data_IF_259532457061
#
_entry.id   IF_259532457061
#
_cell.length_a   1.000
_cell.length_b   1.000
_cell.length_c   1.000
_cell.angle_alpha   90.00
_cell.angle_beta   90.00
_cell.angle_gamma   90.00
#
_symmetry.space_group_name_H-M   'P 1'
#
loop_
_entity.id
_entity.type
_entity.pdbx_description
1 polymer ?
#
# COMPACT_ATOMS: atom_id res chain seq x y z
N UNK A 1 -2.10 -4.71 -2.55
CA UNK A 1 -1.16 -4.23 -1.68
C UNK A 1 -1.30 -2.90 -1.28
N UNK A 2 -0.84 -2.93 0.22
CA UNK A 2 -1.74 -2.04 0.95
C UNK A 2 -0.55 -2.14 1.98
N UNK A 3 1.00 -2.38 1.47
CA UNK A 3 2.28 -1.85 2.71
C UNK A 3 3.19 -2.66 2.32
N UNK A 4 4.30 -2.61 2.84
CA UNK A 4 5.91 -3.36 3.07
C UNK A 4 6.28 -3.55 4.28
N UNK A 5 6.98 -4.18 4.70
CA UNK A 5 8.15 -4.26 5.76
C UNK A 5 9.38 -4.95 5.94
N UNK A 6 9.93 -5.23 7.19
CA UNK A 6 11.19 -6.18 6.95
C UNK A 6 10.74 -7.02 8.18
N UNK A 7 11.04 -8.52 8.42
CA UNK A 7 10.49 -9.09 9.16
C UNK A 7 12.02 -10.35 9.44
N UNK A 8 12.56 -9.84 10.71
CA UNK A 8 13.71 -11.23 10.59
C UNK A 8 14.81 -10.59 9.79
N UNK A 9 14.72 -9.98 9.16
CA UNK A 9 15.82 -9.17 7.82
C UNK A 9 15.18 -9.96 6.24
N UNK A 10 14.10 -10.37 6.28
CA UNK A 10 13.25 -10.84 5.42
C UNK A 10 12.32 -9.62 5.06
N UNK A 11 12.42 -8.43 3.86
CA UNK A 11 11.91 -7.92 3.00
C UNK A 11 10.11 -8.64 2.85
N UNK A 12 9.13 -7.82 3.26
CA UNK A 12 7.95 -8.38 2.42
C UNK A 12 7.07 -7.20 1.73
N UNK A 13 5.81 -7.74 0.86
CA UNK A 13 5.26 -6.92 0.36
C UNK A 13 3.48 -7.14 1.58
N UNK A 14 2.71 -6.45 2.05
CA UNK A 14 1.87 -6.67 2.76
C UNK A 14 0.32 -6.62 1.53
N UNK A 15 -0.84 -7.94 1.93
CA UNK A 15 -1.68 -7.72 0.88
C UNK A 15 -2.86 -8.64 1.49
N UNK A 16 -3.28 -7.80 1.26
CA UNK A 16 -5.21 -7.80 1.31
C UNK A 16 -5.47 -8.95 0.26
N UNK A 17 -5.94 -10.23 1.08
CA UNK A 17 -6.40 -11.48 0.02
C UNK A 17 -7.75 -11.22 -0.13
N UNK A 18 -8.32 -11.62 -1.37
CA UNK A 18 -10.32 -11.76 -1.33
C UNK A 18 -10.65 -12.63 -1.31
N UNK A 19 -10.57 -13.84 -0.12
CA UNK A 19 -10.72 -15.26 -0.09
C UNK A 19 -11.14 -15.10 1.53
N UNK A 20 -12.05 -13.80 2.26
CA UNK A 20 -12.26 -14.22 3.69
C UNK A 20 -11.16 -14.59 4.60
N UNK A 21 -11.65 -13.53 5.37
CA UNK A 21 -10.62 -13.06 6.76
C UNK A 21 -10.33 -14.15 7.19
N UNK A 22 -11.00 -15.88 7.13
CA UNK A 22 -10.61 -16.99 8.12
C UNK A 22 -9.47 -17.80 7.38
N UNK A 23 -8.81 -17.00 6.18
CA UNK A 23 -7.76 -17.12 5.48
C UNK A 23 -6.41 -16.54 5.80
N UNK A 24 -5.58 -17.10 6.44
CA UNK A 24 -4.24 -16.82 6.19
C UNK A 24 -4.07 -15.92 7.42
N UNK A 25 -3.56 -14.83 7.20
CA UNK A 25 -3.42 -13.69 8.13
C UNK A 25 -4.80 -12.99 8.35
N UNK A 26 -5.82 -13.29 9.13
CA UNK A 26 -6.91 -12.36 9.54
C UNK A 26 -7.61 -11.58 7.64
N UNK A 27 -7.28 -12.80 6.73
CA UNK A 27 -7.85 -12.26 5.23
C UNK A 27 -6.34 -11.70 4.40
N UNK A 28 -4.94 -11.40 5.39
CA UNK A 28 -3.68 -11.05 4.52
C UNK A 28 -2.59 -12.20 4.48
N UNK A 29 -1.57 -11.91 3.89
CA UNK A 29 -0.73 -12.37 3.68
C UNK A 29 0.27 -11.39 3.71
N UNK A 30 1.81 -11.82 3.36
CA UNK A 30 3.03 -11.50 3.50
C UNK A 30 3.71 -12.40 2.06
N UNK A 31 4.04 -11.64 1.34
CA UNK A 31 5.10 -12.48 -0.01
C UNK A 31 6.31 -11.48 -0.22
N UNK A 32 7.34 -12.47 -0.35
CA UNK A 32 8.62 -12.04 -0.63
C UNK A 32 8.80 -10.57 -1.52
N UNK A 33 9.19 -9.72 -0.85
CA UNK A 33 9.77 -8.72 -2.03
C UNK A 33 11.15 -7.91 -2.38
N UNK A 34 11.24 -7.51 -3.71
CA UNK A 34 12.34 -7.11 -4.10
C UNK A 34 13.01 -8.42 -5.15
N UNK A 35 12.59 -9.74 -5.25
CA UNK A 35 13.14 -10.22 -6.53
C UNK A 35 11.94 -11.02 -7.58
N UNK A 36 10.70 -10.13 -7.30
CA UNK A 36 9.49 -10.39 -8.90
C UNK A 36 8.92 -11.53 -7.70
N UNK A 37 8.94 -12.10 -6.60
CA UNK A 37 8.37 -13.55 -6.66
C UNK A 37 7.10 -13.52 -6.91
N UNK A 38 7.02 -14.46 -7.81
CA UNK A 38 5.82 -15.48 -8.64
C UNK A 38 5.29 -13.83 -9.24
N UNK A 39 6.14 -13.24 -10.09
CA UNK A 39 5.65 -11.99 -10.40
C UNK A 39 5.01 -10.58 -10.20
N UNK A 40 5.09 -10.85 -8.60
CA UNK A 40 3.70 -9.74 -8.08
C UNK A 40 4.71 -8.26 -7.83
N UNK A 41 5.83 -8.06 -8.73
CA UNK A 41 6.36 -6.62 -9.11
C UNK A 41 6.02 -6.70 -10.42
N UNK A 42 5.93 -7.17 -11.21
CA UNK A 42 5.80 -7.42 -13.04
C UNK A 42 4.37 -6.33 -13.49
N UNK A 43 3.79 -6.26 -12.62
CA UNK A 43 2.03 -5.62 -13.00
C UNK A 43 1.41 -4.99 -12.58
N UNK A 44 2.24 -4.12 -11.49
CA UNK A 44 1.37 -3.40 -10.78
C UNK A 44 0.66 -2.06 -11.27
N UNK A 45 -0.52 -1.80 -10.81
CA UNK A 45 -1.60 -0.74 -11.26
C UNK A 45 -2.36 -0.31 -10.23
N UNK A 46 -2.36 1.04 -10.81
CA UNK A 46 -3.02 2.28 -9.68
C UNK A 46 -3.96 3.20 -10.99
N UNK A 47 -4.69 3.98 -9.81
CA UNK A 47 -5.29 4.93 -10.72
C UNK A 47 -5.75 6.50 -9.78
N UNK A 48 -6.43 7.24 -10.38
CA UNK A 48 -6.43 8.13 -9.34
C UNK A 48 -8.20 8.25 -9.71
N UNK A 49 -8.97 8.16 -8.56
CA UNK A 49 -10.61 8.22 -7.84
C UNK A 49 -10.71 9.71 -8.48
N UNK A 50 -11.72 10.03 -9.53
CA UNK A 50 -12.61 11.11 -9.69
C UNK A 50 -13.64 11.39 -8.58
N UNK A 51 -12.94 12.38 -7.42
CA UNK A 51 -13.37 13.10 -6.17
C UNK A 51 -15.17 13.55 -7.11
N UNK A 52 -16.21 13.26 -6.52
CA UNK A 52 -17.28 14.49 -6.54
C UNK A 52 -17.26 15.70 -5.99
N UNK A 53 -17.34 17.16 -6.36
CA UNK A 53 -17.00 17.97 -5.69
C UNK A 53 -18.01 18.16 -4.73
N UNK A 54 -17.46 17.72 -4.02
CA UNK A 54 -17.61 17.96 -2.00
C UNK A 54 -16.95 19.40 -1.88
N UNK A 55 -17.58 20.39 -1.46
CA UNK A 55 -17.16 21.76 -1.47
C UNK A 55 -15.60 21.17 -0.13
N UNK A 56 -14.49 21.09 -0.99
CA UNK A 56 -13.35 21.32 -0.23
C UNK A 56 -12.87 22.34 0.83
N UNK A 57 -13.23 21.84 2.01
CA UNK A 57 -12.87 23.20 3.14
C UNK A 57 -11.32 23.22 3.11
N UNK A 58 -10.91 23.99 2.60
CA UNK A 58 -9.14 24.57 2.41
C UNK A 58 -9.02 24.51 4.01
N UNK A 59 -8.62 23.81 4.80
CA UNK A 59 -7.90 24.63 5.67
C UNK A 59 -6.41 25.01 5.35
N UNK A 60 -6.17 25.59 5.18
CA UNK A 60 -4.65 26.91 4.36
C UNK A 60 -3.45 25.84 4.61
N UNK A 61 -2.90 24.89 3.92
CA UNK A 61 -1.36 24.05 3.43
C UNK A 61 -0.57 25.20 3.09
N UNK A 62 -0.35 26.20 3.80
CA UNK A 62 0.75 27.12 3.42
C UNK A 62 2.02 26.10 2.92
N UNK A 63 2.34 26.05 1.50
CA UNK A 63 3.88 25.63 1.25
C UNK A 63 4.77 25.18 2.42
N UNK A 64 4.85 24.40 2.67
CA UNK A 64 6.39 23.99 3.39
C UNK A 64 6.70 22.69 2.56
N UNK A 65 7.69 22.73 1.47
CA UNK A 65 8.76 21.85 1.19
C UNK A 65 9.07 21.54 2.84
N UNK A 66 8.89 20.33 3.06
CA UNK A 66 9.95 19.57 3.94
C UNK A 66 9.28 17.87 4.25
N UNK A 67 10.22 17.06 3.45
CA UNK A 67 10.36 15.71 4.32
C UNK A 67 9.54 15.46 5.75
N UNK A 68 8.79 14.55 5.36
CA UNK A 68 8.43 13.35 6.78
C UNK A 68 6.81 12.62 6.00
N UNK A 69 6.86 12.02 4.80
CA UNK A 69 5.79 10.72 4.48
C UNK A 69 6.23 9.67 4.10
N UNK A 70 7.43 9.55 4.65
CA UNK A 70 7.32 7.59 4.02
C UNK A 70 6.59 7.38 5.40
N UNK A 71 5.88 6.18 4.79
CA UNK A 71 5.51 5.19 5.70
C UNK A 71 6.64 4.13 4.80
#
# INVERSE_FOLDING_TARGET
MIGWGIEQGMPYWLLANSWNEDWGEDGFFRILRGVDECGIESGVVGGIPKLNDIPYRRHNMKNTVDDDFFF
#
